data_IF_655474502744
#
_entry.id   IF_655474502744
#
_cell.length_a   1.000
_cell.length_b   1.000
_cell.length_c   1.000
_cell.angle_alpha   90.00
_cell.angle_beta   90.00
_cell.angle_gamma   90.00
#
_symmetry.space_group_name_H-M   'P 1'
#
loop_
_entity.id
_entity.type
_entity.pdbx_description
1 polymer ?
#
# COMPACT_ATOMS: atom_id res chain seq x y z
N UNK A 1 17.21 -89.19 27.07
CA UNK A 1 15.72 -88.75 26.70
C UNK A 1 15.79 -87.56 27.04
N UNK A 2 16.35 -86.20 26.24
CA UNK A 2 15.75 -85.70 25.33
C UNK A 2 14.60 -84.57 26.50
N UNK A 3 14.91 -83.29 25.76
CA UNK A 3 14.15 -82.04 26.50
C UNK A 3 15.12 -80.70 26.91
N UNK A 4 16.23 -80.43 26.58
CA UNK A 4 16.84 -79.45 26.80
C UNK A 4 17.53 -78.94 25.40
N UNK A 5 17.72 -77.78 24.45
CA UNK A 5 17.26 -77.00 23.43
C UNK A 5 16.16 -77.67 22.51
N UNK A 6 15.25 -76.51 22.77
CA UNK A 6 14.77 -76.22 21.46
C UNK A 6 13.70 -74.40 21.80
N UNK A 7 14.24 -73.45 22.62
CA UNK A 7 13.44 -72.38 23.79
C UNK A 7 14.62 -71.29 23.08
N UNK A 8 14.92 -70.93 22.50
CA UNK A 8 16.06 -69.34 22.04
C UNK A 8 16.39 -69.22 20.95
N UNK A 9 15.34 -69.58 20.04
CA UNK A 9 16.04 -69.15 18.47
C UNK A 9 14.52 -68.26 17.57
N UNK A 10 13.15 -68.39 18.20
CA UNK A 10 12.37 -67.75 17.55
C UNK A 10 11.97 -66.06 17.87
N UNK A 11 12.85 -65.42 18.68
CA UNK A 11 12.67 -64.17 18.64
C UNK A 11 13.90 -62.95 17.88
N UNK A 12 14.29 -63.85 16.70
CA UNK A 12 15.60 -62.68 16.13
C UNK A 12 14.65 -62.17 14.33
N UNK A 13 13.85 -62.55 14.31
CA UNK A 13 13.03 -62.27 12.85
C UNK A 13 12.37 -61.31 13.43
N UNK A 14 13.11 -60.08 13.71
CA UNK A 14 12.81 -58.76 13.45
C UNK A 14 12.58 -58.45 11.94
N UNK A 15 11.39 -58.05 11.79
CA UNK A 15 10.30 -58.12 10.22
C UNK A 15 10.94 -56.63 10.48
N UNK A 16 12.15 -56.55 9.41
CA UNK A 16 12.43 -55.69 8.44
C UNK A 16 11.25 -55.28 7.25
N UNK A 17 10.58 -54.35 7.71
CA UNK A 17 9.58 -54.35 6.90
C UNK A 17 10.07 -53.99 5.24
N UNK A 18 10.12 -54.08 4.59
CA UNK A 18 10.85 -53.00 3.84
C UNK A 18 10.44 -51.63 4.12
N UNK A 19 10.98 -50.68 3.94
CA UNK A 19 10.60 -49.21 4.38
C UNK A 19 9.60 -48.77 3.20
N UNK A 20 8.67 -48.28 2.94
CA UNK A 20 7.90 -47.60 2.22
C UNK A 20 8.34 -46.19 2.25
N UNK A 21 9.78 -46.08 1.92
CA UNK A 21 10.12 -44.67 1.99
C UNK A 21 10.17 -44.15 0.41
N UNK A 22 10.29 -42.62 0.17
CA UNK A 22 10.38 -42.26 -1.15
C UNK A 22 12.01 -42.57 -1.80
N UNK A 23 12.44 -42.74 -2.66
CA UNK A 23 13.69 -43.49 -3.67
C UNK A 23 14.35 -42.42 -3.02
N UNK A 24 15.81 -43.25 -3.07
CA UNK A 24 17.10 -42.49 -2.08
C UNK A 24 18.13 -42.23 -3.71
N UNK A 25 17.27 -42.54 -4.91
CA UNK A 25 18.04 -42.11 -6.36
C UNK A 25 18.60 -41.04 -6.16
N UNK A 26 18.34 -39.75 -6.42
CA UNK A 26 18.86 -38.56 -6.02
C UNK A 26 19.04 -38.16 -4.50
N UNK A 27 19.37 -38.73 -3.19
CA UNK A 27 19.58 -38.41 -2.15
C UNK A 27 20.94 -38.09 -2.17
N UNK A 28 22.29 -38.23 -3.01
CA UNK A 28 23.34 -37.62 -3.37
C UNK A 28 23.29 -35.92 -4.27
N UNK A 29 22.38 -35.55 -4.17
CA UNK A 29 22.04 -33.95 -4.62
C UNK A 29 22.75 -33.03 -4.03
N UNK A 30 23.34 -32.36 -4.38
CA UNK A 30 23.92 -31.40 -4.18
C UNK A 30 23.24 -29.70 -3.93
N UNK A 31 22.36 -30.20 -2.77
CA UNK A 31 21.17 -29.06 -2.24
C UNK A 31 21.99 -27.26 -1.82
N UNK A 32 23.28 -27.51 -1.62
CA UNK A 32 24.10 -25.96 -1.60
C UNK A 32 23.95 -25.50 -3.10
N UNK A 33 24.58 -26.24 -3.74
CA UNK A 33 24.91 -25.81 -5.06
C UNK A 33 23.29 -24.89 -5.98
N UNK A 34 22.92 -25.68 -5.98
CA UNK A 34 20.86 -25.35 -6.12
C UNK A 34 20.44 -24.35 -5.52
N UNK A 35 20.93 -24.10 -4.09
CA UNK A 35 20.10 -22.79 -2.98
C UNK A 35 21.03 -21.44 -3.54
N UNK A 36 22.75 -22.02 -3.38
CA UNK A 36 23.31 -20.85 -3.69
C UNK A 36 23.21 -20.13 -5.00
N UNK A 37 22.80 -21.04 -6.18
CA UNK A 37 22.39 -20.50 -7.75
C UNK A 37 21.33 -20.14 -8.32
N UNK A 38 20.89 -19.01 -7.82
CA UNK A 38 19.85 -18.53 -7.83
C UNK A 38 19.45 -18.68 -9.53
N UNK A 39 19.63 -19.34 -10.37
CA UNK A 39 19.53 -19.55 -11.85
C UNK A 39 18.27 -21.21 -11.74
N UNK A 40 19.21 -21.90 -10.88
CA UNK A 40 19.12 -23.27 -10.11
C UNK A 40 17.90 -23.24 -9.73
N UNK A 41 18.39 -22.36 -8.32
CA UNK A 41 16.79 -22.61 -7.74
C UNK A 41 15.44 -21.86 -8.29
N UNK A 42 15.53 -21.02 -8.67
CA UNK A 42 14.53 -20.49 -9.68
C UNK A 42 13.68 -21.25 -10.83
N UNK A 43 14.74 -22.26 -11.50
CA UNK A 43 14.04 -23.39 -11.89
C UNK A 43 13.66 -24.31 -11.60
N UNK A 44 13.99 -25.27 -10.06
CA UNK A 44 13.25 -26.18 -9.26
C UNK A 44 12.15 -25.35 -8.49
N UNK A 45 12.13 -24.08 -8.38
CA UNK A 45 10.98 -23.29 -7.38
C UNK A 45 10.02 -23.29 -9.10
N UNK A 46 10.19 -22.69 -10.09
CA UNK A 46 9.12 -23.01 -11.16
C UNK A 46 8.58 -24.10 -11.75
N UNK A 47 9.10 -25.57 -11.88
CA UNK A 47 8.77 -26.95 -11.96
C UNK A 47 8.04 -26.97 -10.84
N UNK A 48 8.26 -27.18 -9.31
CA UNK A 48 7.59 -27.17 -8.17
C UNK A 48 6.08 -26.05 -8.04
N UNK A 49 6.40 -24.89 -9.01
CA UNK A 49 4.82 -24.25 -9.03
C UNK A 49 4.07 -24.25 -10.48
N UNK A 50 4.41 -25.32 -11.24
CA UNK A 50 4.05 -25.76 -12.25
C UNK A 50 3.78 -24.14 -13.45
N UNK A 51 5.05 -23.59 -13.48
CA UNK A 51 5.43 -22.46 -14.23
C UNK A 51 7.13 -22.65 -15.11
N UNK A 52 7.10 -23.65 -15.09
CA UNK A 52 8.33 -24.03 -15.82
C UNK A 52 8.70 -25.81 -15.87
N UNK A 53 9.70 -26.15 -16.53
CA UNK A 53 10.40 -27.28 -17.19
C UNK A 53 11.22 -28.26 -16.05
N UNK A 54 10.74 -29.40 -15.98
CA UNK A 54 11.06 -30.13 -14.67
C UNK A 54 12.50 -30.47 -15.40
N UNK A 55 13.47 -30.80 -13.98
CA UNK A 55 14.51 -31.93 -14.01
C UNK A 55 13.99 -33.46 -13.44
N UNK A 56 14.90 -34.37 -14.07
CA UNK A 56 13.91 -36.25 -13.41
C UNK A 56 13.82 -35.42 -11.82
N UNK A 57 15.07 -35.03 -11.21
CA UNK A 57 15.13 -35.28 -9.24
C UNK A 57 13.58 -33.96 -9.31
N UNK A 58 13.68 -32.84 -9.99
CA UNK A 58 12.69 -31.69 -9.59
C UNK A 58 11.11 -31.95 -9.75
N UNK A 59 10.93 -33.47 -10.57
CA UNK A 59 10.38 -33.88 -10.95
C UNK A 59 9.05 -34.97 -9.65
N UNK A 60 10.12 -35.67 -9.28
CA UNK A 60 10.70 -36.15 -8.25
C UNK A 60 9.97 -35.72 -6.90
N UNK A 61 10.63 -34.95 -6.89
CA UNK A 61 10.20 -33.64 -5.21
C UNK A 61 9.00 -33.32 -5.79
N UNK A 62 8.50 -32.62 -6.73
CA UNK A 62 7.11 -32.11 -7.04
C UNK A 62 6.09 -33.05 -6.85
N UNK A 63 6.20 -34.05 -7.13
CA UNK A 63 4.78 -35.33 -6.71
C UNK A 63 4.98 -35.54 -5.35
N UNK A 64 6.03 -35.78 -4.98
CA UNK A 64 5.75 -36.08 -3.58
C UNK A 64 5.58 -34.82 -2.53
N UNK A 65 6.23 -33.71 -3.20
CA UNK A 65 6.11 -32.11 -1.87
C UNK A 65 4.72 -32.58 -0.68
N UNK A 66 3.37 -32.20 -1.75
CA UNK A 66 2.43 -32.00 -1.11
C UNK A 66 2.08 -33.73 -0.05
N UNK A 67 2.40 -34.56 -0.24
CA UNK A 67 1.99 -35.59 0.70
C UNK A 67 2.91 -35.76 2.00
N UNK A 68 4.27 -35.41 1.90
CA UNK A 68 5.63 -35.02 2.51
C UNK A 68 4.91 -34.07 3.69
N UNK A 69 4.59 -33.19 3.03
CA UNK A 69 4.33 -31.91 4.05
C UNK A 69 3.03 -32.33 4.99
N UNK A 70 1.89 -32.66 4.45
CA UNK A 70 1.18 -33.31 5.15
C UNK A 70 1.43 -34.45 6.30
N UNK A 71 1.79 -35.95 5.72
CA UNK A 71 2.78 -36.69 6.51
C UNK A 71 3.79 -36.27 7.33
N UNK A 72 4.40 -34.91 7.27
CA UNK A 72 5.54 -34.65 8.30
C UNK A 72 6.74 -35.86 8.06
N UNK A 73 7.04 -35.69 6.63
CA UNK A 73 8.34 -36.58 5.97
C UNK A 73 8.17 -37.99 6.79
N UNK A 74 6.91 -38.33 6.72
CA UNK A 74 7.17 -39.84 7.37
C UNK A 74 7.95 -40.98 6.47
N UNK A 75 7.59 -40.53 5.17
CA UNK A 75 8.29 -41.89 3.95
C UNK A 75 9.57 -41.22 3.94
N UNK A 76 10.10 -40.01 4.29
CA UNK A 76 11.37 -39.19 3.40
C UNK A 76 12.86 -40.09 4.17
N UNK A 77 14.20 -40.00 2.98
CA UNK A 77 15.33 -40.61 3.93
C UNK A 77 16.32 -39.55 4.73
N UNK A 78 17.07 -40.21 5.65
CA UNK A 78 17.33 -39.38 6.14
C UNK A 78 18.20 -37.95 5.80
N UNK A 79 18.94 -38.27 4.42
CA UNK A 79 18.87 -37.21 3.27
C UNK A 79 18.16 -36.44 2.65
N UNK A 80 16.89 -36.65 2.70
CA UNK A 80 15.49 -35.91 2.25
C UNK A 80 15.18 -34.82 3.55
N UNK A 81 15.71 -35.11 4.71
CA UNK A 81 14.57 -34.82 5.68
C UNK A 81 15.56 -33.68 6.01
N UNK A 82 17.13 -33.96 6.00
CA UNK A 82 17.93 -33.33 6.23
C UNK A 82 17.81 -31.81 5.27
N UNK A 83 18.17 -32.23 4.25
CA UNK A 83 17.83 -31.53 2.78
C UNK A 83 16.81 -30.33 2.82
N UNK A 84 15.71 -30.97 2.84
CA UNK A 84 14.75 -29.83 3.12
C UNK A 84 15.04 -29.30 4.05
N UNK A 85 15.44 -29.63 5.54
CA UNK A 85 15.69 -28.29 6.29
C UNK A 85 16.38 -27.34 5.76
N UNK A 86 17.39 -27.75 5.61
CA UNK A 86 17.78 -26.82 4.66
C UNK A 86 18.47 -26.04 3.72
N UNK A 87 17.02 -26.53 3.01
CA UNK A 87 16.55 -25.67 1.81
C UNK A 87 14.99 -24.88 2.38
N UNK A 88 14.59 -25.32 3.37
CA UNK A 88 13.33 -24.04 4.20
C UNK A 88 14.43 -22.81 4.91
N UNK A 89 15.22 -23.08 5.82
CA UNK A 89 15.91 -22.63 6.31
C UNK A 89 16.61 -21.32 5.50
N UNK A 90 17.04 -21.33 4.37
CA UNK A 90 17.79 -21.06 3.12
C UNK A 90 16.62 -19.81 2.69
N UNK A 91 15.28 -20.89 2.00
CA UNK A 91 14.61 -19.96 1.58
C UNK A 91 13.96 -18.89 2.91
N UNK A 92 13.57 -19.16 3.98
CA UNK A 92 13.30 -17.99 4.81
C UNK A 92 14.02 -17.16 5.41
N UNK A 93 15.37 -17.80 5.32
CA UNK A 93 16.68 -16.31 5.11
C UNK A 93 17.01 -15.77 4.43
N UNK A 94 16.56 -15.99 2.88
CA UNK A 94 17.50 -15.49 2.06
C UNK A 94 16.61 -15.18 0.73
N UNK A 95 15.41 -16.01 0.66
CA UNK A 95 14.52 -16.24 -0.23
C UNK A 95 12.93 -15.99 0.00
N UNK A 96 12.81 -15.31 0.72
CA UNK A 96 11.19 -14.85 2.06
C UNK A 96 10.23 -15.11 1.08
N UNK A 97 10.55 -14.34 -0.47
CA UNK A 97 9.22 -14.34 -1.48
C UNK A 97 8.90 -15.70 -2.33
N UNK A 98 10.21 -16.21 -1.99
CA UNK A 98 10.29 -17.66 -2.82
C UNK A 98 9.22 -18.82 -1.79
N UNK A 99 9.78 -18.38 -0.15
CA UNK A 99 8.84 -18.97 0.78
C UNK A 99 7.76 -19.10 0.74
N UNK A 100 7.48 -17.98 0.86
CA UNK A 100 5.61 -17.66 0.67
C UNK A 100 5.08 -18.24 -0.33
N UNK A 101 5.55 -17.99 -1.50
CA UNK A 101 4.76 -18.66 -2.75
C UNK A 101 4.99 -20.04 -3.03
N UNK A 102 5.38 -20.97 -2.10
CA UNK A 102 5.86 -22.22 -1.86
C UNK A 102 4.38 -22.71 -0.72
N UNK A 103 4.75 -21.54 0.33
CA UNK A 103 3.83 -22.02 1.31
C UNK A 103 2.46 -21.63 1.06
N UNK A 104 1.93 -20.51 0.35
CA UNK A 104 0.32 -20.46 -0.06
C UNK A 104 -0.04 -21.29 -1.00
N UNK A 105 0.77 -22.22 -1.34
CA UNK A 105 0.87 -22.93 -2.75
C UNK A 105 0.42 -24.64 -1.81
N UNK A 106 1.20 -25.16 -1.20
CA UNK A 106 1.25 -25.78 -0.09
C UNK A 106 0.84 -26.55 1.29
N UNK A 107 0.83 -25.24 1.49
CA UNK A 107 0.01 -25.20 3.17
C UNK A 107 -0.60 -23.81 3.34
N UNK A 108 -1.89 -23.84 2.80
CA UNK A 108 -2.90 -22.66 2.38
C UNK A 108 -3.62 -22.38 3.88
N UNK A 109 -3.03 -23.99 5.32
CA UNK A 109 -3.82 -23.22 6.43
C UNK A 109 -2.56 -22.66 7.23
N UNK A 110 -1.01 -22.29 6.25
CA UNK A 110 -0.53 -21.68 7.30
C UNK A 110 0.19 -22.20 8.43
N UNK A 111 -0.28 -23.87 8.76
CA UNK A 111 0.53 -24.75 10.03
C UNK A 111 1.67 -25.33 10.01
N UNK A 112 2.36 -25.26 8.83
CA UNK A 112 3.91 -25.56 8.76
C UNK A 112 4.61 -24.46 8.59
N UNK A 113 4.25 -22.94 7.44
CA UNK A 113 4.48 -21.83 7.44
C UNK A 113 5.00 -21.75 8.73
N UNK A 114 4.00 -21.51 9.77
CA UNK A 114 4.35 -20.83 10.70
C UNK A 114 5.36 -21.87 11.89
N UNK A 115 5.12 -23.31 11.79
CA UNK A 115 5.76 -24.19 12.62
C UNK A 115 7.77 -23.65 12.22
N UNK A 116 7.79 -23.99 10.85
CA UNK A 116 9.12 -23.40 10.21
C UNK A 116 9.80 -21.95 10.32
N UNK A 117 8.74 -20.69 10.00
CA UNK A 117 9.01 -19.55 10.57
C UNK A 117 9.34 -19.87 12.08
N UNK A 118 8.97 -20.10 13.06
CA UNK A 118 9.88 -20.04 14.50
C UNK A 118 10.65 -20.68 14.57
N UNK A 119 11.25 -21.57 13.89
CA UNK A 119 12.44 -22.60 14.41
C UNK A 119 13.35 -21.97 13.40
N UNK A 120 13.10 -21.02 12.52
CA UNK A 120 14.09 -20.30 11.82
C UNK A 120 14.38 -18.77 12.68
N UNK A 121 13.64 -18.67 13.51
CA UNK A 121 13.71 -17.17 14.36
C UNK A 121 14.56 -18.04 15.52
N UNK A 122 14.48 -19.00 16.19
CA UNK A 122 14.67 -19.98 17.37
C UNK A 122 16.45 -19.86 16.76
N UNK A 123 16.96 -19.92 15.59
CA UNK A 123 17.87 -20.25 15.08
C UNK A 123 18.51 -18.34 14.87
N UNK A 124 17.58 -17.06 15.07
CA UNK A 124 18.23 -16.32 15.30
C UNK A 124 18.06 -15.94 13.33
N UNK A 125 17.24 -16.18 12.92
CA UNK A 125 17.33 -15.21 11.53
C UNK A 125 16.03 -14.45 11.90
N UNK A 126 16.32 -13.25 11.24
CA UNK A 126 15.13 -12.16 11.09
C UNK A 126 14.18 -12.08 10.40
N UNK A 127 12.92 -12.22 10.07
CA UNK A 127 11.90 -11.99 9.09
C UNK A 127 11.57 -10.64 9.12
N UNK A 128 11.38 -9.94 7.96
CA UNK A 128 10.94 -8.56 7.19
C UNK A 128 9.90 -8.31 7.77
N UNK A 129 8.75 -9.29 7.20
CA UNK A 129 7.23 -8.80 7.20
C UNK A 129 6.45 -8.78 8.60
N UNK A 130 6.60 -8.74 9.46
CA UNK A 130 6.62 -8.19 10.81
C UNK A 130 6.64 -6.66 10.96
N UNK A 131 7.98 -6.03 10.32
CA UNK A 131 8.06 -5.16 10.27
C UNK A 131 7.70 -4.25 9.06
N UNK A 132 7.16 -4.50 7.90
CA UNK A 132 6.75 -4.16 7.10
C UNK A 132 5.17 -4.04 7.75
N UNK A 133 4.43 -4.65 8.23
CA UNK A 133 3.00 -4.80 8.83
C UNK A 133 3.36 -3.55 9.95
N UNK A 134 4.16 -3.04 10.48
CA UNK A 134 4.69 -2.11 11.79
C UNK A 134 4.59 -1.19 10.93
N UNK A 135 5.16 -1.14 10.14
CA UNK A 135 5.80 0.29 9.32
C UNK A 135 4.08 0.85 8.33
N UNK A 136 3.30 -0.15 7.74
CA UNK A 136 1.98 0.46 7.00
C UNK A 136 1.19 1.24 7.92
N UNK A 137 1.54 0.49 9.70
CA UNK A 137 0.75 1.01 10.48
C UNK A 137 0.96 2.04 11.02
N UNK A 138 2.23 2.66 11.28
CA UNK A 138 2.87 3.75 11.40
C UNK A 138 2.61 4.63 10.28
N UNK A 139 2.59 4.31 9.10
CA UNK A 139 2.63 5.59 8.13
C UNK A 139 0.87 5.94 7.91
N UNK A 140 -0.03 4.74 8.36
CA UNK A 140 -1.69 5.38 8.45
C UNK A 140 -1.69 6.22 9.65
N UNK A 141 -1.33 5.64 10.85
CA UNK A 141 -1.35 6.84 11.49
C UNK A 141 -0.66 8.27 11.54
N UNK A 142 0.25 8.68 11.07
CA UNK A 142 1.15 9.67 10.42
C UNK A 142 0.23 10.24 9.37
N UNK A 143 -0.60 9.73 8.46
CA UNK A 143 -1.72 10.50 7.14
C UNK A 143 -3.05 10.70 8.48
N UNK A 144 -3.43 10.23 9.40
CA UNK A 144 -4.46 10.46 10.32
C UNK A 144 -3.79 11.85 11.08
N UNK A 145 -2.80 12.22 11.45
CA UNK A 145 -2.27 13.15 12.00
C UNK A 145 -2.38 14.77 11.29
N UNK A 146 -2.07 14.62 9.73
CA UNK A 146 -2.25 14.95 8.67
C UNK A 146 -3.42 15.67 8.71
N UNK A 147 -4.81 15.15 8.37
CA UNK A 147 -5.62 15.62 8.11
C UNK A 147 -6.12 16.34 9.31
N UNK A 148 -5.83 16.46 10.55
CA UNK A 148 -6.42 17.30 11.21
C UNK A 148 -5.43 18.59 11.53
N UNK A 149 -4.59 18.92 10.80
CA UNK A 149 -3.74 20.60 10.42
C UNK A 149 -5.16 21.37 10.02
N UNK A 150 -5.53 22.12 10.93
CA UNK A 150 -6.02 23.51 10.58
C UNK A 150 -6.04 24.09 9.11
N UNK A 151 -6.81 24.18 8.53
CA UNK A 151 -6.73 25.06 7.10
C UNK A 151 -6.16 26.67 7.30
N UNK A 152 -4.84 27.06 7.39
CA UNK A 152 -4.42 28.47 6.99
C UNK A 152 -5.62 29.21 6.56
N UNK A 153 -6.75 29.77 7.34
CA UNK A 153 -7.66 31.19 6.96
C UNK A 153 -6.58 32.29 5.99
N UNK A 154 -7.32 32.97 5.45
CA UNK A 154 -6.97 34.15 4.74
C UNK A 154 -6.70 35.15 5.85
N UNK A 155 -5.88 36.13 5.88
CA UNK A 155 -5.99 37.41 6.74
C UNK A 155 -7.03 37.93 7.00
N UNK A 156 -7.66 38.30 8.53
CA UNK A 156 -8.80 39.26 8.69
C UNK A 156 -8.38 40.34 8.99
N UNK A 157 -7.30 40.55 8.71
CA UNK A 157 -6.81 42.47 8.78
C UNK A 157 -7.20 43.01 7.71
N UNK A 158 -7.98 42.97 6.76
CA UNK A 158 -9.40 43.74 5.64
C UNK A 158 -10.75 43.46 6.19
N UNK A 159 -10.96 42.42 7.22
CA UNK A 159 -12.46 42.45 7.34
C UNK A 159 -13.20 43.59 8.17
N UNK A 160 -12.83 44.60 7.81
CA UNK A 160 -13.34 45.87 8.44
C UNK A 160 -13.74 46.80 7.55
N UNK A 161 -13.40 46.46 6.00
CA UNK A 161 -13.66 47.43 4.74
C UNK A 161 -15.35 47.41 4.57
N UNK A 162 -15.77 49.14 4.57
CA UNK A 162 -16.75 49.22 4.52
C UNK A 162 -17.94 48.52 2.86
N UNK A 163 -18.00 47.38 2.48
CA UNK A 163 -18.28 46.65 1.61
C UNK A 163 -19.62 48.03 0.69
N UNK A 164 -20.44 48.42 1.73
CA UNK A 164 -22.00 49.02 1.14
C UNK A 164 -21.31 50.65 0.47
N UNK A 165 -20.39 51.13 0.85
CA UNK A 165 -19.97 52.08 0.45
C UNK A 165 -19.17 51.76 -0.74
N UNK A 166 -18.06 51.26 -1.10
CA UNK A 166 -17.85 50.97 -1.99
C UNK A 166 -18.59 50.28 -3.21
N UNK A 167 -19.83 49.55 -2.82
CA UNK A 167 -20.62 49.38 -3.62
C UNK A 167 -21.74 50.63 -3.85
N UNK A 168 -22.05 50.89 -3.23
CA UNK A 168 -22.79 52.27 -3.46
C UNK A 168 -22.36 53.60 -4.09
N UNK A 169 -20.85 53.29 -4.54
CA UNK A 169 -20.25 54.48 -5.21
C UNK A 169 -19.42 53.54 -6.29
N UNK A 170 -19.90 53.58 -7.60
CA UNK A 170 -19.51 53.03 -8.85
C UNK A 170 -18.07 53.48 -9.01
N UNK A 171 -17.59 54.76 -8.87
CA UNK A 171 -15.97 54.94 -8.79
C UNK A 171 -15.34 54.17 -7.84
N UNK A 172 -15.55 53.55 -6.98
CA UNK A 172 -14.69 53.13 -5.81
C UNK A 172 -14.65 51.42 -6.24
N UNK A 173 -16.12 51.21 -7.00
CA UNK A 173 -16.06 49.39 -7.21
C UNK A 173 -15.01 49.58 -8.44
N UNK A 174 -15.36 50.52 -9.29
CA UNK A 174 -14.18 50.08 -11.03
C UNK A 174 -12.84 50.26 -10.61
N UNK A 175 -12.69 51.15 -9.34
CA UNK A 175 -11.42 51.10 -8.87
C UNK A 175 -10.76 49.88 -8.25
N UNK A 176 -11.79 48.82 -7.50
CA UNK A 176 -11.31 47.35 -7.37
C UNK A 176 -11.80 46.74 -8.42
N UNK A 177 -12.44 46.28 -9.27
CA UNK A 177 -12.74 45.95 -10.49
C UNK A 177 -11.16 45.73 -11.27
N UNK A 178 -10.96 47.04 -11.48
CA UNK A 178 -9.53 47.48 -12.18
C UNK A 178 -8.84 46.57 -11.77
N UNK A 179 -8.22 46.85 -10.28
CA UNK A 179 -7.27 46.57 -9.76
C UNK A 179 -7.47 44.81 -9.76
N UNK A 180 -7.92 43.98 -9.53
CA UNK A 180 -8.31 42.57 -9.86
C UNK A 180 -8.55 42.51 -11.08
N UNK A 181 -9.01 42.88 -12.16
CA UNK A 181 -8.51 42.54 -13.75
C UNK A 181 -7.00 43.11 -14.23
N UNK A 182 -6.27 43.52 -12.84
CA UNK A 182 -5.15 44.28 -13.59
C UNK A 182 -4.72 44.89 -14.22
N UNK A 183 -5.59 45.88 -14.90
CA UNK A 183 -6.13 47.20 -15.87
C UNK A 183 -6.12 48.73 -14.75
N UNK A 184 -5.86 48.61 -13.36
CA UNK A 184 -5.48 49.62 -13.04
C UNK A 184 -4.58 49.30 -11.37
N UNK A 185 -4.24 50.77 -10.97
CA UNK A 185 -4.07 50.62 -9.48
C UNK A 185 -4.88 49.91 -8.35
N UNK A 186 -4.14 49.66 -7.52
CA UNK A 186 -4.76 48.45 -6.61
C UNK A 186 -4.64 49.31 -4.97
N UNK A 187 -5.45 49.69 -4.11
CA UNK A 187 -5.02 49.54 -3.00
C UNK A 187 -4.43 48.13 -2.09
N UNK A 188 -4.23 48.58 -0.72
CA UNK A 188 -3.49 47.25 0.26
C UNK A 188 -4.84 46.02 0.12
N UNK A 189 -6.16 46.74 0.45
CA UNK A 189 -7.25 45.70 0.61
C UNK A 189 -7.42 44.91 -0.96
N UNK A 190 -7.50 45.59 -2.10
CA UNK A 190 -8.10 44.76 -3.10
C UNK A 190 -6.66 44.39 -3.79
N UNK A 191 -5.35 44.37 -3.23
CA UNK A 191 -4.37 44.09 -3.94
C UNK A 191 -4.82 42.13 -2.89
N UNK A 192 -4.61 42.52 -1.64
CA UNK A 192 -4.50 40.80 -1.09
C UNK A 192 -6.55 40.05 -1.56
N UNK A 193 -6.97 41.19 -2.14
CA UNK A 193 -8.37 39.94 -2.50
C UNK A 193 -8.20 39.79 -3.68
N UNK A 194 -6.89 40.65 -4.62
CA UNK A 194 -6.58 40.06 -6.19
C UNK A 194 -5.52 38.54 -6.02
N UNK A 195 -4.90 38.34 -4.45
CA UNK A 195 -4.26 37.48 -4.77
C UNK A 195 -5.26 36.54 -4.33
N UNK A 196 -6.10 36.10 -3.96
CA UNK A 196 -7.25 35.32 -3.25
C UNK A 196 -8.27 34.92 -4.12
N UNK A 197 -8.45 35.68 -4.94
CA UNK A 197 -9.78 35.47 -5.54
C UNK A 197 -9.88 33.97 -6.69
N UNK A 198 -8.68 33.71 -7.04
CA UNK A 198 -8.77 32.62 -7.35
C UNK A 198 -8.76 31.31 -7.05
N UNK A 199 -7.82 31.36 -5.60
CA UNK A 199 -8.05 30.08 -4.76
C UNK A 199 -9.43 30.06 -4.26
N UNK A 200 -10.49 31.57 -3.82
CA UNK A 200 -11.10 31.32 -3.66
C UNK A 200 -12.46 30.60 -4.47
N UNK A 201 -12.35 30.55 -5.96
CA UNK A 201 -13.07 30.45 -6.79
C UNK A 201 -12.98 28.81 -7.00
N UNK A 202 -11.49 28.31 -6.51
CA UNK A 202 -11.22 26.60 -7.07
C UNK A 202 -11.66 25.78 -5.75
N UNK A 203 -11.59 26.75 -4.40
CA UNK A 203 -12.04 25.93 -3.25
C UNK A 203 -13.63 26.45 -1.79
N UNK A 204 -14.07 27.09 -3.30
CA UNK A 204 -15.50 27.37 -2.42
C UNK A 204 -15.36 28.73 -1.18
N UNK A 205 -14.11 29.36 -0.87
CA UNK A 205 -13.96 30.36 0.04
C UNK A 205 -13.80 29.42 1.10
N UNK A 206 -12.86 28.00 1.14
CA UNK A 206 -12.53 27.17 2.16
C UNK A 206 -11.65 27.97 3.27
N UNK A 207 -10.67 28.71 2.90
CA UNK A 207 -9.89 29.52 3.73
C UNK A 207 -10.80 31.44 3.86
N UNK A 208 -11.51 31.14 3.40
CA UNK A 208 -12.10 32.66 4.14
C UNK A 208 -12.74 32.83 5.75
N UNK A 209 -12.47 34.07 6.16
CA UNK A 209 -13.13 34.00 6.73
C UNK A 209 -14.98 34.24 6.90
N UNK A 210 -15.75 34.05 7.91
CA UNK A 210 -17.16 34.30 7.57
C UNK A 210 -17.37 35.96 7.10
N UNK A 211 -16.38 36.60 7.41
CA UNK A 211 -16.97 38.01 7.02
C UNK A 211 -16.76 37.90 5.22
N UNK A 212 -15.55 37.40 5.12
CA UNK A 212 -15.01 37.59 3.91
C UNK A 212 -16.09 36.75 2.62
N UNK A 213 -17.17 35.73 3.18
CA UNK A 213 -17.60 34.93 2.64
C UNK A 213 -18.93 35.77 2.14
N UNK A 214 -20.01 36.34 3.43
CA UNK A 214 -20.96 37.32 3.41
C UNK A 214 -20.40 38.18 2.23
N UNK A 215 -19.53 38.78 2.16
CA UNK A 215 -18.55 40.03 1.77
C UNK A 215 -18.56 39.43 0.28
N UNK A 216 -18.05 38.72 -0.01
CA UNK A 216 -18.02 37.96 -1.66
C UNK A 216 -19.22 37.40 -2.35
N UNK A 217 -20.53 36.75 -1.31
CA UNK A 217 -21.76 36.84 -1.96
C UNK A 217 -22.39 37.71 -2.14
N UNK A 218 -22.34 39.16 -1.06
CA UNK A 218 -22.86 40.76 -1.47
C UNK A 218 -22.25 41.22 -3.06
N UNK A 219 -21.18 41.22 -3.35
CA UNK A 219 -20.35 42.03 -4.15
C UNK A 219 -20.13 41.27 -5.22
N UNK A 220 -20.44 39.92 -5.64
CA UNK A 220 -20.58 39.17 -7.06
C UNK A 220 -22.02 39.05 -7.04
N UNK A 221 -22.94 39.37 -6.49
CA UNK A 221 -24.56 39.53 -6.65
C UNK A 221 -24.44 40.67 -7.33
N UNK A 222 -24.30 41.69 -6.42
CA UNK A 222 -24.11 43.50 -6.84
C UNK A 222 -23.38 43.67 -8.30
N UNK A 223 -22.88 43.08 -8.81
CA UNK A 223 -21.88 43.05 -9.61
C UNK A 223 -22.28 42.44 -10.98
N UNK A 224 -23.09 41.26 -10.61
CA UNK A 224 -23.69 40.54 -11.85
C UNK A 224 -25.30 40.92 -12.46
N UNK A 225 -25.90 41.69 -11.32
CA UNK A 225 -26.75 42.68 -11.57
C UNK A 225 -26.59 43.61 -11.99
N UNK A 226 -25.68 44.71 -11.64
CA UNK A 226 -25.30 46.13 -12.00
C UNK A 226 -24.23 46.04 -13.12
N UNK A 227 -23.43 45.33 -13.18
CA UNK A 227 -21.91 45.92 -13.85
C UNK A 227 -21.62 44.09 -14.40
N UNK A 228 -22.28 44.02 -15.26
CA UNK A 228 -22.24 42.52 -16.39
C UNK A 228 -21.42 42.32 -17.18
N UNK A 229 -20.55 43.74 -17.55
CA UNK A 229 -19.30 43.84 -18.10
C UNK A 229 -18.55 42.98 -17.81
N UNK A 230 -17.77 43.66 -16.59
CA UNK A 230 -17.35 43.11 -15.89
C UNK A 230 -17.47 41.65 -14.92
N UNK A 231 -18.14 41.72 -15.03
CA UNK A 231 -18.50 40.05 -14.45
C UNK A 231 -17.76 39.31 -15.83
N UNK A 232 -17.96 39.09 -16.83
CA UNK A 232 -17.88 38.74 -17.59
C UNK A 232 -16.28 38.51 -18.06
N UNK A 233 -15.71 39.93 -17.99
CA UNK A 233 -14.26 40.22 -17.88
C UNK A 233 -13.35 39.65 -16.72
N UNK A 234 -14.00 39.05 -15.51
CA UNK A 234 -13.85 38.56 -14.51
C UNK A 234 -13.65 37.14 -14.67
N UNK A 235 -14.71 36.88 -15.58
CA UNK A 235 -14.90 35.02 -15.78
C UNK A 235 -14.01 34.78 -16.79
N UNK A 236 -13.82 35.84 -18.12
CA UNK A 236 -12.54 35.25 -18.60
C UNK A 236 -11.28 35.03 -18.34
N UNK A 237 -10.98 36.23 -16.77
CA UNK A 237 -9.56 36.24 -16.78
C UNK A 237 -9.22 35.09 -15.36
N UNK A 238 -10.36 34.45 -15.14
CA UNK A 238 -10.00 34.00 -13.69
C UNK A 238 -11.14 32.18 -14.00
N UNK A 239 -11.45 31.94 -14.55
CA UNK A 239 -12.26 31.14 -14.98
C UNK A 239 -12.27 31.44 -16.90
N UNK A 240 -11.81 30.81 -17.33
CA UNK A 240 -12.42 31.25 -19.19
C UNK A 240 -12.90 29.51 -19.84
N UNK A 241 -12.38 28.67 -19.01
CA UNK A 241 -13.22 27.28 -19.45
C UNK A 241 -14.43 27.11 -18.69
N UNK A 242 -14.60 27.76 -17.45
CA UNK A 242 -16.00 27.37 -16.46
C UNK A 242 -15.42 26.48 -15.88
N UNK A 243 -14.37 25.94 -15.43
CA UNK A 243 -13.97 24.48 -14.96
C UNK A 243 -14.18 24.87 -13.58
N UNK A 244 -14.16 26.19 -12.53
CA UNK A 244 -14.90 26.39 -11.02
C UNK A 244 -16.01 26.76 -11.12
N UNK A 245 -17.10 26.82 -11.77
CA UNK A 245 -18.50 26.91 -12.18
C UNK A 245 -19.30 26.02 -11.25
N UNK A 246 -19.01 24.62 -11.02
CA UNK A 246 -19.66 23.95 -10.30
C UNK A 246 -19.33 24.30 -8.82
N UNK A 247 -18.29 24.23 -8.74
CA UNK A 247 -17.55 25.13 -7.15
C UNK A 247 -18.17 26.05 -6.53
N UNK A 248 -17.98 27.06 -7.29
CA UNK A 248 -18.65 28.74 -6.84
C UNK A 248 -19.82 28.94 -6.95
N UNK A 249 -20.54 28.64 -7.46
CA UNK A 249 -22.02 28.94 -8.16
C UNK A 249 -22.81 28.59 -6.68
N UNK A 250 -22.61 27.05 -6.33
CA UNK A 250 -23.16 26.95 -4.95
C UNK A 250 -22.87 27.57 -4.14
N UNK A 251 -22.10 28.04 -3.54
CA UNK A 251 -21.18 28.76 -2.64
C UNK A 251 -21.97 30.29 -2.48
N UNK A 252 -22.29 30.78 -4.17
CA UNK A 252 -23.09 32.02 -4.02
C UNK A 252 -24.38 32.30 -3.70
N UNK A 253 -24.71 31.01 -3.89
CA UNK A 253 -26.40 30.76 -4.17
C UNK A 253 -26.54 30.51 -2.32
N UNK A 254 -25.47 29.88 -1.58
CA UNK A 254 -25.62 29.73 -0.27
C UNK A 254 -26.06 30.69 0.63
N UNK A 255 -27.06 30.80 1.93
CA UNK A 255 -27.32 31.96 2.63
C UNK A 255 -26.87 31.76 4.08
N UNK A 256 -25.81 30.36 4.55
CA UNK A 256 -25.16 29.82 5.59
C UNK A 256 -24.12 31.10 6.38
#
# INVERSE_FOLDING_TARGET
MKFILVVCCLVAAVVARPSDKYTDKYDNLDIQEILENKRLLEAYVNCILDKGKCTAEGKELKEHLQEAIETGCEKCTEAQEKGAYKAIEYLIKNELDIWHKLTDRFDPSGKWRKKYEDRAKANGVVIPEEYMKLLVILMLLAVATLALAEESKYTDRYDNVNIDEILNNRRLLVAYVKCILETGRCTAEGKELKKHIKDGMQTACSKCTQWQRQGARKVVKHIRENEPEYWQQMLTKYDPNGEFKSIYEPFLESDD
#
